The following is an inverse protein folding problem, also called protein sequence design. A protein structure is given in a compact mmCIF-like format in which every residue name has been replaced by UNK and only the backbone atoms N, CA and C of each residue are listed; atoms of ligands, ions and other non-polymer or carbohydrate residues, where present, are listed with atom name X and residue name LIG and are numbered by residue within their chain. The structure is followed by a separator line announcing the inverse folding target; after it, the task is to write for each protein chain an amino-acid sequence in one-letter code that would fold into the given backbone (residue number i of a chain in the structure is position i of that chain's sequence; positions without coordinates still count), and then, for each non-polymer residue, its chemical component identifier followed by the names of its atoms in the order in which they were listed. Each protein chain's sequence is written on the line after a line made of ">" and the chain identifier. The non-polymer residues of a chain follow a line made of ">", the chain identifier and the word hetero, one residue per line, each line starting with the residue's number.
data_IF_377564640537
#
_entry.id   IF_377564640537
#
_cell.length_a   1.000
_cell.length_b   1.000
_cell.length_c   1.000
_cell.angle_alpha   90.00
_cell.angle_beta   90.00
_cell.angle_gamma   90.00
#
_symmetry.space_group_name_H-M   'P 1'
#
loop_
_entity.id
_entity.type
_entity.pdbx_description
1 polymer ?
#
# COMPACT_ATOMS: atom_id res chain seq x y z
N UNK A 1 59.23 24.02 -40.05
CA UNK A 1 58.26 23.93 -38.36
C UNK A 1 57.25 23.70 -38.87
N UNK A 2 56.31 25.09 -39.69
CA UNK A 2 54.78 24.54 -39.38
C UNK A 2 54.19 23.61 -39.93
N UNK A 3 54.56 22.50 -40.58
CA UNK A 3 54.36 21.08 -40.62
C UNK A 3 54.17 20.50 -38.97
N UNK A 4 54.74 20.67 -38.51
CA UNK A 4 54.80 20.32 -36.96
C UNK A 4 54.15 20.70 -36.31
N UNK A 5 54.18 21.76 -36.20
CA UNK A 5 52.83 22.25 -35.42
C UNK A 5 51.64 22.19 -35.85
N UNK A 6 51.23 22.14 -36.83
CA UNK A 6 49.92 21.47 -37.96
C UNK A 6 49.79 20.03 -37.07
N UNK A 7 50.37 19.16 -37.42
CA UNK A 7 50.25 17.80 -36.78
C UNK A 7 49.97 17.73 -35.30
N UNK A 8 51.14 18.44 -34.99
CA UNK A 8 50.79 18.27 -33.06
C UNK A 8 49.79 18.93 -32.47
N UNK A 9 49.29 19.86 -33.31
CA UNK A 9 48.19 20.77 -32.74
C UNK A 9 46.68 19.74 -33.54
N UNK A 10 46.81 19.75 -34.23
CA UNK A 10 45.32 18.25 -34.79
C UNK A 10 45.46 17.38 -34.03
N UNK A 11 46.65 16.37 -33.42
CA UNK A 11 46.66 15.38 -32.12
C UNK A 11 45.82 16.10 -30.98
N UNK A 12 46.64 16.68 -31.27
CA UNK A 12 45.86 17.46 -29.01
C UNK A 12 44.47 18.15 -29.67
N UNK A 13 43.66 18.34 -30.39
CA UNK A 13 42.19 18.81 -31.21
C UNK A 13 41.52 17.63 -30.69
N UNK A 14 42.19 16.52 -31.39
CA UNK A 14 41.47 14.99 -31.58
C UNK A 14 41.39 14.20 -29.82
N UNK A 15 42.66 14.57 -28.68
CA UNK A 15 42.59 13.99 -27.93
C UNK A 15 41.73 14.82 -26.83
N UNK A 16 41.72 16.71 -26.87
CA UNK A 16 40.47 17.01 -26.26
C UNK A 16 38.90 16.37 -26.65
N UNK A 17 38.92 16.14 -27.75
CA UNK A 17 37.62 15.72 -28.01
C UNK A 17 37.06 14.19 -27.43
N UNK A 18 38.24 13.22 -27.59
CA UNK A 18 37.56 12.32 -27.03
C UNK A 18 37.32 12.39 -25.41
N UNK A 19 38.21 13.36 -24.75
CA UNK A 19 37.64 13.38 -23.43
C UNK A 19 37.00 14.15 -23.56
N UNK A 20 36.14 15.21 -24.16
CA UNK A 20 35.18 15.56 -23.98
C UNK A 20 33.77 14.97 -24.08
N UNK A 21 33.77 14.10 -25.32
CA UNK A 21 32.64 12.60 -25.16
C UNK A 21 32.86 11.96 -24.14
N UNK A 22 34.33 11.43 -23.86
CA UNK A 22 34.33 10.31 -22.30
C UNK A 22 33.53 11.20 -21.30
N UNK A 23 33.46 12.74 -20.86
CA UNK A 23 33.48 12.81 -20.36
C UNK A 23 31.84 12.95 -20.36
N UNK A 24 31.19 13.54 -21.12
CA UNK A 24 29.58 13.51 -21.45
C UNK A 24 28.91 12.15 -21.17
N UNK A 25 29.80 11.55 -21.70
CA UNK A 25 28.51 9.64 -21.58
C UNK A 25 28.78 9.69 -19.53
N UNK A 26 30.25 9.88 -19.09
CA UNK A 26 30.23 9.88 -17.52
C UNK A 26 29.14 10.22 -16.95
N UNK A 27 28.66 11.96 -17.66
CA UNK A 27 27.64 12.82 -16.82
C UNK A 27 26.15 12.12 -17.20
N UNK A 28 25.84 11.82 -18.55
CA UNK A 28 24.81 11.12 -18.31
C UNK A 28 24.26 9.79 -17.84
N UNK A 29 25.58 8.88 -17.79
CA UNK A 29 25.93 7.70 -16.66
C UNK A 29 25.04 8.06 -14.95
N UNK A 30 25.87 8.95 -14.89
CA UNK A 30 25.86 9.73 -13.35
C UNK A 30 24.04 9.98 -13.30
N UNK A 31 23.43 10.85 -14.39
CA UNK A 31 22.50 11.41 -13.98
C UNK A 31 21.11 10.29 -14.31
N UNK A 32 21.80 9.22 -14.92
CA UNK A 32 20.24 8.47 -14.87
C UNK A 32 20.62 7.35 -13.76
N UNK A 33 22.14 6.87 -13.05
CA UNK A 33 22.09 6.47 -12.00
C UNK A 33 21.11 7.24 -10.72
N UNK A 34 22.03 8.66 -10.70
CA UNK A 34 21.24 8.94 -9.47
C UNK A 34 19.73 9.06 -9.68
N UNK A 35 19.08 9.51 -10.89
CA UNK A 35 17.14 9.79 -11.11
C UNK A 35 17.21 7.83 -11.00
N UNK A 36 17.61 6.85 -11.04
CA UNK A 36 16.92 5.53 -10.47
C UNK A 36 16.97 5.63 -9.05
N UNK A 37 18.06 6.03 -8.47
CA UNK A 37 18.35 5.68 -6.87
C UNK A 37 17.10 6.60 -6.08
N UNK A 38 17.15 7.89 -6.63
CA UNK A 38 15.63 8.98 -6.19
C UNK A 38 14.46 8.14 -6.20
N UNK A 39 14.49 7.72 -7.59
CA UNK A 39 12.56 7.42 -8.28
C UNK A 39 12.78 5.58 -6.82
N UNK A 40 13.75 4.75 -6.93
CA UNK A 40 13.99 3.68 -5.86
C UNK A 40 13.18 3.97 -4.41
N UNK A 41 14.02 5.55 -3.66
CA UNK A 41 13.73 5.53 -2.36
C UNK A 41 11.98 6.07 -2.65
N UNK A 42 11.38 7.25 -3.41
CA UNK A 42 10.30 7.40 -3.71
C UNK A 42 9.32 6.30 -3.68
N UNK A 43 9.43 5.44 -4.27
CA UNK A 43 8.67 4.29 -4.67
C UNK A 43 8.56 3.43 -3.25
N UNK A 44 9.69 3.56 -2.56
CA UNK A 44 9.13 2.31 -0.99
C UNK A 44 8.69 2.95 0.08
N UNK A 45 9.26 4.27 -0.23
CA UNK A 45 7.93 5.57 1.00
C UNK A 45 6.76 5.58 0.86
N UNK A 46 6.57 5.84 -0.61
CA UNK A 46 4.91 5.60 -1.10
C UNK A 46 4.54 4.04 -1.01
N UNK A 47 5.24 3.07 -0.95
CA UNK A 47 4.37 1.92 -0.77
C UNK A 47 4.19 1.78 0.75
N UNK A 48 5.07 2.17 1.90
CA UNK A 48 5.05 1.89 2.92
C UNK A 48 3.98 2.45 3.58
N UNK A 49 3.83 4.09 3.16
CA UNK A 49 2.63 5.04 3.37
C UNK A 49 1.19 4.41 3.22
N UNK A 50 1.25 3.50 1.79
CA UNK A 50 -0.08 3.03 1.22
C UNK A 50 -0.30 1.72 2.00
N UNK A 51 0.53 0.80 2.50
CA UNK A 51 0.39 -0.27 3.32
C UNK A 51 -0.39 -0.01 4.86
N UNK A 52 0.44 0.93 5.54
CA UNK A 52 -0.16 1.65 7.00
C UNK A 52 -1.48 2.44 6.90
N UNK A 53 -1.82 2.83 5.45
CA UNK A 53 -2.78 3.68 5.52
C UNK A 53 -4.39 2.40 4.99
N UNK A 54 -3.66 1.64 4.35
CA UNK A 54 -5.07 0.32 4.07
C UNK A 54 -5.44 -0.48 5.11
N UNK A 55 -3.96 -0.63 6.24
CA UNK A 55 -4.10 -1.32 7.22
C UNK A 55 -5.06 -0.72 8.48
N UNK A 56 -4.62 0.85 8.25
CA UNK A 56 -5.72 1.25 9.11
C UNK A 56 -6.91 1.63 9.04
N UNK A 57 -7.05 1.54 7.44
CA UNK A 57 -8.65 1.72 6.86
C UNK A 57 -9.53 0.26 7.29
N UNK A 58 -8.78 -0.55 6.90
CA UNK A 58 -9.19 -2.15 7.50
C UNK A 58 -9.93 -1.97 8.83
N UNK A 59 -8.79 -2.05 9.74
CA UNK A 59 -8.66 -2.23 11.02
C UNK A 59 -9.82 -0.84 11.69
N UNK A 60 -10.25 0.16 11.49
CA UNK A 60 -11.35 1.12 11.40
C UNK A 60 -12.50 0.28 10.76
N UNK A 61 -12.62 -0.06 9.76
CA UNK A 61 -14.16 -0.82 9.45
C UNK A 61 -14.69 -1.95 9.99
N UNK A 62 -13.28 -2.63 10.18
CA UNK A 62 -13.99 -3.95 11.16
C UNK A 62 -14.34 -3.94 12.22
N UNK A 63 -13.77 -2.63 12.83
CA UNK A 63 -14.52 -2.04 14.30
C UNK A 63 -15.77 -1.95 14.47
N UNK A 64 -16.37 -0.91 13.59
CA UNK A 64 -17.37 -0.18 13.31
C UNK A 64 -18.05 -1.34 12.58
N UNK A 65 -18.02 -2.67 11.97
CA UNK A 65 -18.53 -3.50 11.96
C UNK A 65 -18.78 -4.53 12.86
N UNK A 66 -18.18 -4.51 14.09
CA UNK A 66 -18.01 -5.64 15.25
C UNK A 66 -19.11 -4.69 15.81
N UNK A 67 -18.82 -3.18 16.10
CA UNK A 67 -20.05 -2.57 16.99
C UNK A 67 -21.55 -2.85 15.92
N UNK A 68 -22.00 -2.40 14.74
CA UNK A 68 -22.99 -2.64 14.57
C UNK A 68 -23.30 -3.88 14.71
N UNK A 69 -22.74 -5.40 14.59
CA UNK A 69 -22.88 -6.58 15.05
C UNK A 69 -23.77 -6.64 16.05
N UNK A 70 -23.07 -6.14 16.81
CA UNK A 70 -23.16 -6.31 18.37
C UNK A 70 -24.24 -5.72 18.75
N UNK A 71 -24.69 -4.51 18.39
CA UNK A 71 -25.56 -3.44 18.88
C UNK A 71 -26.55 -4.22 18.18
N UNK A 72 -26.82 -4.95 16.64
CA UNK A 72 -28.31 -5.95 16.39
C UNK A 72 -28.31 -7.09 16.69
N UNK A 73 -27.53 -7.51 17.10
CA UNK A 73 -27.54 -8.49 18.34
C UNK A 73 -28.10 -8.45 19.80
N UNK A 74 -27.63 -7.47 20.43
CA UNK A 74 -28.40 -7.06 21.59
C UNK A 74 -29.24 -6.92 21.11
N UNK A 75 -30.13 -5.94 20.18
CA UNK A 75 -31.62 -5.99 20.10
C UNK A 75 -31.97 -7.01 19.63
N UNK A 76 -32.13 -7.90 18.92
CA UNK A 76 -32.07 -9.72 18.72
C UNK A 76 -32.59 -10.22 19.96
N UNK A 77 -31.32 -10.27 20.42
CA UNK A 77 -31.40 -10.97 21.83
C UNK A 77 -32.65 -10.29 22.90
N UNK A 78 -32.79 -8.78 22.84
CA UNK A 78 -33.96 -8.35 23.62
C UNK A 78 -35.56 -8.53 23.14
N UNK A 79 -35.59 -8.81 21.72
CA UNK A 79 -36.78 -8.52 20.94
C UNK A 79 -37.35 -10.41 21.10
N UNK A 80 -36.76 -11.42 21.54
CA UNK A 80 -36.35 -12.62 21.42
C UNK A 80 -37.21 -12.65 23.02
N UNK A 81 -36.73 -12.54 23.73
CA UNK A 81 -36.49 -12.10 25.46
C UNK A 81 -38.36 -11.77 25.88
N UNK A 82 -38.80 -10.56 24.92
CA UNK A 82 -39.65 -9.52 25.19
C UNK A 82 -40.88 -10.61 24.90
N UNK A 83 -40.72 -11.42 23.94
CA UNK A 83 -41.69 -12.53 23.31
C UNK A 83 -41.38 -13.80 23.93
N UNK A 84 -40.99 -14.19 24.93
CA UNK A 84 -40.67 -15.49 25.64
C UNK A 84 -39.61 -16.19 24.99
N UNK A 85 -38.89 -15.41 24.09
CA UNK A 85 -38.21 -16.75 23.40
C UNK A 85 -36.95 -16.25 23.44
N UNK A 86 -35.93 -17.57 22.86
CA UNK A 86 -34.39 -17.89 23.51
C UNK A 86 -34.33 -17.18 21.78
N UNK A 87 -32.97 -16.07 21.79
CA UNK A 87 -32.26 -16.21 20.77
C UNK A 87 -31.58 -17.76 20.06
N UNK A 88 -31.77 -18.51 18.68
CA UNK A 88 -31.11 -19.52 18.62
C UNK A 88 -30.09 -19.36 17.65
N UNK A 89 -30.26 -18.72 17.09
CA UNK A 89 -29.31 -18.44 15.91
C UNK A 89 -29.46 -16.89 15.47
N UNK A 90 -27.73 -16.33 15.10
CA UNK A 90 -27.40 -15.27 14.72
C UNK A 90 -26.85 -15.23 13.44
N UNK A 91 -27.16 -14.81 12.22
CA UNK A 91 -26.80 -14.79 11.04
C UNK A 91 -26.00 -13.35 10.95
N UNK A 92 -24.42 -13.22 11.54
CA UNK A 92 -23.69 -11.96 11.56
C UNK A 92 -23.41 -11.30 10.27
N UNK A 93 -23.64 -12.06 9.43
CA UNK A 93 -22.95 -11.50 7.84
C UNK A 93 -24.62 -11.14 7.09
N UNK A 94 -25.55 -11.61 6.68
CA UNK A 94 -27.21 -11.35 6.98
C UNK A 94 -28.14 -10.18 7.73
N UNK A 95 -27.68 -10.34 8.67
CA UNK A 95 -28.04 -9.59 10.04
C UNK A 95 -29.27 -10.00 10.16
N UNK A 96 -29.35 -11.37 10.40
CA UNK A 96 -30.75 -12.20 10.25
C UNK A 96 -30.63 -13.04 11.72
N UNK A 97 -31.75 -13.25 12.51
CA UNK A 97 -31.99 -14.00 13.74
C UNK A 97 -32.83 -14.74 13.50
N UNK A 98 -32.95 -16.03 14.46
CA UNK A 98 -34.41 -16.71 14.72
C UNK A 98 -34.45 -17.11 16.25
N UNK A 99 -35.67 -17.24 16.88
CA UNK A 99 -36.11 -16.89 17.59
C UNK A 99 -36.53 -18.47 18.27
N UNK A 100 -36.62 -18.75 18.98
CA UNK A 100 -37.02 -20.24 19.20
C UNK A 100 -37.83 -20.13 20.97
N UNK A 101 -38.52 -21.40 20.96
CA UNK A 101 -39.02 -21.38 22.69
C UNK A 101 -37.90 -21.87 23.38
N UNK A 102 -37.72 -21.53 24.36
CA UNK A 102 -37.07 -21.57 25.49
C UNK A 102 -37.32 -23.69 25.65
N UNK A 103 -35.90 -23.85 25.34
CA UNK A 103 -35.86 -25.63 25.86
C UNK A 103 -36.67 -26.03 26.97
N UNK A 104 -37.83 -25.93 27.15
CA UNK A 104 -38.24 -26.43 28.43
C UNK A 104 -38.00 -28.11 28.06
N UNK A 105 -36.69 -28.68 28.40
CA UNK A 105 -36.66 -30.23 28.38
C UNK A 105 -38.22 -30.34 29.40
N UNK A 106 -38.86 -30.99 28.81
CA UNK A 106 -39.62 -31.97 29.83
C UNK A 106 -38.99 -32.51 31.20
N UNK A 107 -39.46 -32.34 32.03
CA UNK A 107 -39.41 -32.13 33.58
C UNK A 107 -38.15 -31.84 34.07
#
# INVERSE_FOLDING_TARGET
>A
MKKALYITSKITLWLLALLGVYALVIFVALKTYYQNKGYSILTFGVIIMTEETYEAYLDTNIKQLEEIRNQKLNKALELCKQSGLVLRKFDGKNFSFECDEPNRSKL
#
